data_IF_417589541673
#
_entry.id   IF_417589541673
#
_cell.length_a   1.000
_cell.length_b   1.000
_cell.length_c   1.000
_cell.angle_alpha   90.00
_cell.angle_beta   90.00
_cell.angle_gamma   90.00
#
_symmetry.space_group_name_H-M   'P 1'
#
loop_
_entity.id
_entity.type
_entity.pdbx_description
1 polymer ?
#
# COMPACT_ATOMS: atom_id res chain seq x y z
N UNK A 1 -24.02 7.05 -11.03
CA UNK A 1 -23.84 5.78 -11.30
C UNK A 1 -22.40 5.02 -10.26
N UNK A 2 -23.03 4.29 -9.61
CA UNK A 2 -22.30 3.74 -8.55
C UNK A 2 -21.22 2.42 -9.26
N UNK A 3 -19.78 2.74 -9.11
CA UNK A 3 -19.14 1.84 -9.60
C UNK A 3 -18.26 1.21 -8.32
N UNK A 4 -18.34 1.41 -7.38
CA UNK A 4 -17.85 0.75 -6.09
C UNK A 4 -18.46 -0.29 -6.17
N UNK A 5 -19.85 -0.61 -6.55
CA UNK A 5 -20.12 -2.38 -6.11
C UNK A 5 -20.18 -2.83 -7.33
N UNK A 6 -19.40 -2.76 -8.15
CA UNK A 6 -18.86 -3.66 -9.42
C UNK A 6 -17.23 -4.14 -9.19
N UNK A 7 -16.49 -3.46 -8.20
CA UNK A 7 -15.03 -3.45 -7.79
C UNK A 7 -15.17 -5.29 -7.21
N UNK A 8 -14.16 -5.59 -7.29
CA UNK A 8 -14.25 -7.20 -6.48
C UNK A 8 -13.81 -6.42 -5.15
N UNK A 9 -15.06 -7.11 -4.17
CA UNK A 9 -14.62 -7.19 -2.79
C UNK A 9 -14.32 -8.18 -1.94
N UNK A 10 -13.65 -8.24 -1.04
CA UNK A 10 -13.75 -9.57 0.10
C UNK A 10 -14.67 -9.69 0.66
N UNK A 11 -15.67 -9.17 1.06
CA UNK A 11 -17.23 -9.16 1.84
C UNK A 11 -18.13 -9.88 1.04
N UNK A 12 -18.11 -10.21 -0.20
CA UNK A 12 -18.81 -11.27 -0.93
C UNK A 12 -18.40 -12.63 -0.92
N UNK A 13 -17.25 -12.86 -0.23
CA UNK A 13 -16.26 -14.50 -0.51
C UNK A 13 -16.36 -14.55 1.30
N UNK A 14 -16.77 -14.06 2.38
CA UNK A 14 -15.98 -14.19 3.11
C UNK A 14 -17.86 -15.56 3.91
N UNK A 15 -17.44 -16.34 4.57
CA UNK A 15 -18.34 -17.12 5.00
C UNK A 15 -18.32 -17.07 6.59
N UNK A 16 -19.54 -17.36 6.98
CA UNK A 16 -20.66 -17.12 8.35
C UNK A 16 -19.52 -17.85 9.66
N UNK A 17 -19.08 -19.12 8.83
CA UNK A 17 -18.28 -20.32 9.50
C UNK A 17 -16.75 -20.04 9.75
N UNK A 18 -16.12 -18.79 9.75
CA UNK A 18 -15.11 -18.48 10.10
C UNK A 18 -14.92 -17.56 11.00
N UNK A 19 -13.77 -17.49 11.85
CA UNK A 19 -13.48 -15.89 12.74
C UNK A 19 -12.80 -14.91 11.62
N UNK A 20 -12.74 -14.06 11.83
CA UNK A 20 -11.93 -12.72 10.89
C UNK A 20 -11.39 -12.09 12.24
N UNK A 21 -10.73 -11.36 11.90
CA UNK A 21 -9.91 -10.29 12.77
C UNK A 21 -10.39 -9.08 11.91
N UNK A 22 -11.58 -7.89 12.83
CA UNK A 22 -12.48 -7.05 12.28
C UNK A 22 -12.18 -6.06 12.53
N UNK A 23 -12.38 -4.55 11.74
CA UNK A 23 -12.10 -3.39 12.10
C UNK A 23 -13.28 -2.79 13.04
N UNK A 24 -12.13 -2.39 13.81
CA UNK A 24 -12.65 -1.45 14.79
C UNK A 24 -13.48 0.08 14.83
N UNK A 25 -13.97 0.76 15.71
CA UNK A 25 -15.00 2.58 16.00
C UNK A 25 -13.63 2.74 14.97
N UNK A 26 -12.92 2.87 15.12
CA UNK A 26 -11.50 4.18 14.51
C UNK A 26 -11.26 3.88 13.22
N UNK A 27 -11.87 2.41 12.36
CA UNK A 27 -11.60 2.16 11.20
C UNK A 27 -12.51 2.95 10.35
N UNK A 28 -11.86 3.45 9.38
CA UNK A 28 -12.44 4.61 7.70
C UNK A 28 -12.60 3.18 6.90
N UNK A 29 -13.34 4.25 5.80
CA UNK A 29 -14.40 3.16 4.75
C UNK A 29 -13.05 3.71 4.07
N UNK A 30 -12.55 2.25 2.94
CA UNK A 30 -11.32 2.51 1.97
C UNK A 30 -11.90 3.34 0.88
N UNK A 31 -10.62 4.01 0.01
CA UNK A 31 -11.33 4.98 -0.75
C UNK A 31 -11.72 4.10 -2.21
N UNK A 32 -12.68 4.50 -2.78
CA UNK A 32 -12.92 3.57 -4.39
C UNK A 32 -12.47 4.86 -5.42
N UNK A 33 -11.10 4.84 -5.61
CA UNK A 33 -10.65 5.86 -6.85
C UNK A 33 -11.22 5.69 -7.55
N UNK A 34 -11.55 5.18 -8.15
CA UNK A 34 -12.52 5.05 -9.29
C UNK A 34 -13.80 5.80 -8.78
N UNK A 35 -14.25 5.64 -8.30
CA UNK A 35 -15.83 6.41 -7.78
C UNK A 35 -15.33 7.96 -7.39
N UNK A 36 -14.16 8.17 -6.64
CA UNK A 36 -13.88 9.66 -6.76
C UNK A 36 -13.62 10.00 -7.79
N UNK A 37 -13.45 9.49 -8.96
CA UNK A 37 -12.75 10.11 -10.38
C UNK A 37 -13.73 10.27 -10.74
N UNK A 38 -15.13 9.54 -10.76
CA UNK A 38 -16.47 9.83 -11.61
C UNK A 38 -16.70 11.75 -10.53
N UNK A 39 -16.89 11.15 -9.08
CA UNK A 39 -17.65 12.28 -8.48
C UNK A 39 -16.89 13.60 -8.47
N UNK A 40 -15.53 13.70 -8.44
CA UNK A 40 -14.67 14.98 -8.32
C UNK A 40 -13.46 14.75 -9.24
N UNK A 41 -13.40 14.31 -10.10
CA UNK A 41 -12.29 13.99 -10.98
C UNK A 41 -12.78 14.44 -12.87
N UNK A 42 -12.39 13.51 -13.81
CA UNK A 42 -13.05 13.68 -15.39
C UNK A 42 -12.53 12.00 -15.64
N UNK A 43 -13.38 11.58 -15.11
CA UNK A 43 -12.97 9.73 -15.63
C UNK A 43 -12.85 9.51 -17.13
N UNK A 44 -13.60 10.57 -18.05
CA UNK A 44 -13.11 10.41 -19.71
C UNK A 44 -12.01 9.88 -20.01
N UNK A 45 -10.90 11.09 -18.95
CA UNK A 45 -9.71 11.03 -19.58
C UNK A 45 -8.73 9.60 -19.12
N UNK A 46 -9.30 8.73 -18.41
CA UNK A 46 -9.03 7.42 -17.49
C UNK A 46 -8.82 6.50 -18.78
N UNK A 47 -10.39 6.60 -19.56
CA UNK A 47 -10.51 5.99 -20.65
C UNK A 47 -9.93 6.03 -21.61
N UNK A 48 -9.13 7.31 -21.80
CA UNK A 48 -8.37 7.52 -22.98
C UNK A 48 -6.77 6.59 -22.84
N UNK A 49 -6.90 6.39 -21.74
CA UNK A 49 -5.20 5.44 -20.63
C UNK A 49 -5.67 4.36 -20.72
N UNK A 50 -6.96 3.11 -20.91
CA UNK A 50 -7.13 1.67 -21.03
C UNK A 50 -6.45 1.50 -22.10
N UNK A 51 -5.53 1.55 -23.49
CA UNK A 51 -4.66 1.06 -24.28
C UNK A 51 -3.64 0.84 -23.39
N UNK A 52 -3.18 1.87 -22.85
CA UNK A 52 -1.75 1.55 -22.01
C UNK A 52 -1.74 1.00 -21.22
N UNK A 53 -3.12 1.19 -20.24
CA UNK A 53 -2.68 0.50 -19.12
C UNK A 53 -3.87 -1.01 -18.63
N UNK A 54 -4.23 -0.56 -19.43
CA UNK A 54 -5.95 -1.56 -19.48
C UNK A 54 -5.28 -3.40 -18.97
N UNK A 55 -4.39 -3.67 -19.49
CA UNK A 55 -3.69 -5.10 -19.30
C UNK A 55 -3.22 -5.02 -18.10
N UNK A 56 -2.89 -4.14 -17.29
CA UNK A 56 -2.07 -4.64 -15.58
C UNK A 56 -3.49 -4.11 -15.13
N UNK A 57 -4.24 -3.54 -15.28
CA UNK A 57 -5.79 -3.23 -14.46
C UNK A 57 -6.66 -4.71 -14.57
N UNK A 58 -6.70 -4.85 -16.10
CA UNK A 58 -7.48 -6.62 -15.94
C UNK A 58 -6.33 -7.38 -15.03
N UNK A 59 -5.14 -7.60 -15.39
CA UNK A 59 -4.66 -8.09 -14.31
C UNK A 59 -4.40 -8.42 -13.13
N UNK A 60 -4.39 -7.22 -12.57
CA UNK A 60 -4.88 -7.08 -10.99
C UNK A 60 -5.63 -6.81 -10.53
N UNK A 61 -7.11 -6.91 -11.08
CA UNK A 61 -8.45 -7.52 -10.40
C UNK A 61 -8.66 -8.84 -11.18
N UNK A 62 -7.82 -10.01 -12.00
CA UNK A 62 -7.36 -10.99 -11.96
C UNK A 62 -7.06 -11.64 -10.57
N UNK A 63 -5.62 -10.73 -10.52
CA UNK A 63 -4.87 -11.71 -9.05
C UNK A 63 -5.75 -11.17 -7.96
N UNK A 64 -6.78 -10.18 -7.77
CA UNK A 64 -7.36 -9.64 -6.86
C UNK A 64 -8.49 -10.85 -6.67
N UNK A 65 -8.94 -10.99 -7.47
CA UNK A 65 -10.01 -11.84 -7.47
C UNK A 65 -9.53 -13.84 -7.04
N UNK A 66 -8.14 -14.20 -7.75
CA UNK A 66 -7.19 -14.97 -7.24
C UNK A 66 -7.21 -14.96 -5.47
N UNK A 67 -6.79 -14.18 -5.22
CA UNK A 67 -6.77 -13.89 -3.61
C UNK A 67 -7.81 -14.20 -3.00
N UNK A 68 -9.33 -13.71 -3.35
CA UNK A 68 -10.55 -14.24 -2.70
C UNK A 68 -11.04 -15.39 -2.51
N UNK A 69 -10.79 -16.02 -3.81
CA UNK A 69 -11.03 -17.43 -4.38
C UNK A 69 -10.00 -18.43 -3.59
N UNK A 70 -9.19 -18.04 -3.01
CA UNK A 70 -8.66 -18.88 -2.68
C UNK A 70 -8.18 -19.06 -0.73
N UNK A 71 -8.74 -17.51 -0.53
CA UNK A 71 -8.92 -17.43 1.04
C UNK A 71 -9.22 -18.35 1.84
N UNK A 72 -9.86 -19.36 1.66
CA UNK A 72 -9.83 -20.30 2.78
C UNK A 72 -9.02 -22.04 2.20
N UNK A 73 -8.53 -21.41 1.32
CA UNK A 73 -7.32 -22.75 0.74
C UNK A 73 -6.22 -22.57 2.11
N UNK A 74 -5.82 -23.04 3.04
CA UNK A 74 -5.29 -23.13 3.79
C UNK A 74 -4.71 -24.38 4.39
N UNK A 75 -3.44 -24.95 4.96
CA UNK A 75 -3.25 -25.90 5.00
C UNK A 75 -4.08 -26.79 6.61
N UNK A 76 -4.01 -27.96 5.97
CA UNK A 76 -4.86 -29.18 6.74
C UNK A 76 -4.38 -28.80 8.57
N UNK A 77 -2.87 -29.05 8.52
CA UNK A 77 -2.10 -29.13 9.47
C UNK A 77 -1.21 -28.20 9.58
N UNK A 78 -1.61 -26.65 9.97
CA UNK A 78 -0.71 -25.68 10.19
C UNK A 78 0.23 -25.88 11.04
N UNK A 79 1.52 -25.14 10.47
CA UNK A 79 2.51 -24.47 11.62
C UNK A 79 2.14 -23.31 11.52
N UNK A 80 2.34 -22.94 13.24
CA UNK A 80 2.56 -21.23 13.67
C UNK A 80 3.77 -20.87 13.93
N UNK A 81 4.52 -21.24 13.87
CA UNK A 81 6.03 -21.50 14.20
C UNK A 81 7.00 -21.40 12.83
N UNK A 82 7.64 -20.51 12.41
CA UNK A 82 8.40 -20.93 11.23
C UNK A 82 9.83 -20.57 11.80
N UNK A 83 10.16 -21.62 10.99
CA UNK A 83 11.53 -21.95 10.73
C UNK A 83 12.64 -20.84 10.52
N UNK A 84 13.80 -20.72 10.99
CA UNK A 84 14.81 -19.82 10.37
C UNK A 84 14.87 -20.20 8.84
N UNK A 85 15.24 -21.55 8.48
CA UNK A 85 15.57 -21.51 7.44
C UNK A 85 14.10 -20.97 6.38
N UNK A 86 12.69 -21.41 6.99
CA UNK A 86 11.96 -20.83 5.63
C UNK A 86 11.81 -19.52 5.78
N UNK A 87 12.17 -19.09 6.86
CA UNK A 87 12.10 -17.08 7.12
C UNK A 87 13.10 -17.00 5.60
N UNK A 88 14.61 -17.39 5.76
CA UNK A 88 15.60 -17.19 4.97
C UNK A 88 15.28 -17.39 3.61
N UNK A 89 14.35 -18.45 3.31
CA UNK A 89 13.93 -19.15 2.05
C UNK A 89 13.34 -18.17 1.12
N UNK A 90 12.55 -17.67 2.23
CA UNK A 90 11.18 -16.01 2.15
C UNK A 90 11.72 -15.02 1.54
N UNK A 91 13.00 -15.24 2.38
CA UNK A 91 13.82 -13.52 1.82
C UNK A 91 13.83 -13.71 0.50
N UNK A 92 15.10 -14.66 0.62
CA UNK A 92 15.46 -14.84 -0.52
C UNK A 92 14.49 -14.94 -1.79
N UNK A 93 13.29 -15.91 -1.89
CA UNK A 93 12.11 -15.98 -2.59
C UNK A 93 11.64 -14.62 -3.09
N UNK A 94 11.43 -13.56 -1.99
CA UNK A 94 10.81 -12.23 -2.10
C UNK A 94 11.73 -11.35 -3.09
N UNK A 95 13.13 -11.78 -3.38
CA UNK A 95 14.37 -10.95 -4.26
C UNK A 95 13.66 -11.18 -5.03
N UNK A 96 13.47 -12.69 -5.86
CA UNK A 96 13.48 -13.34 -6.96
C UNK A 96 12.22 -12.26 -7.35
N UNK A 97 11.38 -12.35 -6.86
CA UNK A 97 10.00 -11.36 -7.13
C UNK A 97 9.78 -9.85 -7.48
N UNK A 98 11.38 -8.87 -6.94
CA UNK A 98 11.67 -7.68 -6.77
C UNK A 98 10.88 -6.90 -6.09
N UNK A 99 10.44 -7.64 -4.66
CA UNK A 99 10.19 -7.01 -3.39
C UNK A 99 11.72 -6.50 -2.96
N UNK A 100 11.64 -5.23 -2.65
CA UNK A 100 12.82 -4.15 -2.28
C UNK A 100 12.85 -4.35 -0.60
N UNK A 101 12.02 -4.43 0.18
CA UNK A 101 11.95 -4.45 1.24
C UNK A 101 10.37 -5.32 2.32
N UNK A 102 10.87 -5.90 3.60
CA UNK A 102 10.51 -6.72 4.07
C UNK A 102 10.23 -6.14 5.13
N UNK A 103 8.86 -5.95 6.01
CA UNK A 103 8.43 -5.84 7.30
C UNK A 103 7.54 -6.84 8.00
N UNK A 104 8.10 -7.18 9.19
CA UNK A 104 6.79 -7.41 10.23
C UNK A 104 6.05 -7.32 10.61
N UNK A 105 4.16 -6.71 11.11
CA UNK A 105 3.73 -6.30 12.27
C UNK A 105 2.82 -6.89 12.77
N UNK A 106 1.69 -6.64 13.94
CA UNK A 106 0.61 -7.35 14.51
C UNK A 106 0.02 -6.49 13.61
N UNK A 107 -1.42 -6.69 12.97
CA UNK A 107 -2.43 -5.27 12.42
C UNK A 107 -3.13 -4.80 13.12
N UNK A 108 -2.94 -3.52 13.56
CA UNK A 108 -4.21 -2.68 14.24
C UNK A 108 -5.63 -2.55 13.74
N UNK A 109 -6.77 -3.38 14.51
CA UNK A 109 -8.04 -3.48 13.74
C UNK A 109 -8.40 -2.04 13.00
N UNK A 110 -8.08 -0.56 13.91
CA UNK A 110 -8.30 0.26 12.98
C UNK A 110 -7.49 0.44 11.87
N UNK A 111 -6.64 -0.22 11.36
CA UNK A 111 -5.95 0.11 9.69
C UNK A 111 -6.81 -0.54 9.10
N UNK A 112 -7.68 -2.02 9.35
CA UNK A 112 -8.89 -2.31 8.61
C UNK A 112 -9.60 -1.31 7.52
N UNK A 113 -10.08 -1.60 6.71
CA UNK A 113 -11.18 -0.79 6.14
C UNK A 113 -12.63 -1.22 6.69
N UNK A 114 -13.06 -0.41 7.03
CA UNK A 114 -14.89 -0.41 8.17
C UNK A 114 -15.51 -1.53 7.48
N UNK A 115 -15.87 -1.59 6.02
CA UNK A 115 -15.88 -2.17 4.93
C UNK A 115 -15.65 -3.82 4.44
N UNK A 116 -14.45 -3.88 5.50
CA UNK A 116 -13.09 -5.38 5.30
C UNK A 116 -12.56 -5.91 6.05
N UNK A 117 -12.71 -7.19 6.04
CA UNK A 117 -11.98 -7.94 7.04
C UNK A 117 -11.23 -8.80 6.91
N UNK A 118 -10.08 -9.87 7.71
CA UNK A 118 -8.84 -10.58 7.32
C UNK A 118 -9.10 -11.63 8.08
N UNK A 119 -8.51 -12.70 7.99
CA UNK A 119 -8.46 -14.10 8.33
C UNK A 119 -7.22 -14.40 9.58
N UNK A 120 -5.81 -13.13 9.52
CA UNK A 120 -5.26 -13.23 10.84
C UNK A 120 -4.94 -11.87 10.85
N UNK A 121 -3.86 -12.14 11.98
CA UNK A 121 -3.85 -10.23 13.23
C UNK A 121 -2.14 -10.25 12.64
N UNK A 122 -1.72 -11.53 12.38
CA UNK A 122 -0.01 -10.74 11.81
C UNK A 122 0.19 -10.41 10.37
N UNK A 123 1.00 -9.89 10.01
CA UNK A 123 1.01 -9.55 8.38
C UNK A 123 2.75 -9.36 8.22
N UNK A 124 3.25 -9.55 7.31
CA UNK A 124 4.33 -9.75 6.11
C UNK A 124 3.93 -8.37 5.23
N UNK A 125 4.65 -6.97 5.62
CA UNK A 125 4.69 -6.01 4.39
C UNK A 125 5.63 -6.28 3.76
N UNK A 126 5.11 -5.77 2.37
CA UNK A 126 5.93 -5.64 1.56
C UNK A 126 6.27 -4.56 0.62
N UNK A 127 6.90 -4.51 0.24
CA UNK A 127 7.35 -2.96 -0.96
C UNK A 127 8.17 -3.57 -1.94
N UNK A 128 7.58 -2.51 -3.22
CA UNK A 128 7.85 -2.77 -4.63
C UNK A 128 8.48 -1.26 -4.99
N UNK A 129 9.11 -1.01 -5.35
CA UNK A 129 9.99 0.15 -6.35
C UNK A 129 9.32 0.68 -7.56
N UNK A 130 8.95 1.54 -7.94
CA UNK A 130 8.91 2.33 -8.93
C UNK A 130 10.14 2.91 -9.86
N UNK A 131 10.36 2.29 -10.72
CA UNK A 131 11.79 3.07 -11.71
C UNK A 131 11.81 4.91 -11.21
N UNK A 132 12.48 4.80 -10.78
CA UNK A 132 13.25 6.22 -10.28
C UNK A 132 13.10 7.41 -11.27
N UNK A 133 13.66 6.69 -12.70
CA UNK A 133 13.82 7.90 -13.86
C UNK A 133 12.49 8.07 -14.73
N UNK A 134 11.78 7.01 -14.63
CA UNK A 134 10.18 7.36 -15.15
C UNK A 134 9.05 7.91 -14.02
N UNK A 135 9.97 8.09 -12.73
CA UNK A 135 9.03 8.74 -12.10
C UNK A 135 9.04 10.71 -11.61
N UNK A 136 10.27 10.53 -12.25
CA UNK A 136 10.98 11.88 -12.44
C UNK A 136 10.49 12.40 -13.71
N UNK A 137 9.72 12.15 -14.21
CA UNK A 137 8.88 12.21 -15.52
C UNK A 137 7.70 12.77 -15.49
N UNK A 138 7.23 13.37 -13.82
CA UNK A 138 5.43 13.19 -13.61
C UNK A 138 5.13 14.51 -13.74
N UNK A 139 3.83 14.60 -13.77
CA UNK A 139 2.85 13.93 -14.55
C UNK A 139 3.43 13.57 -16.21
N UNK A 140 3.50 12.22 -16.27
CA UNK A 140 3.68 11.75 -17.51
C UNK A 140 2.64 10.06 -17.97
N UNK A 141 3.14 10.09 -19.35
CA UNK A 141 2.02 8.59 -19.88
C UNK A 141 3.09 7.39 -19.32
N UNK A 142 4.63 7.46 -19.21
CA UNK A 142 5.02 6.03 -18.98
C UNK A 142 4.99 6.48 -17.52
N UNK A 143 5.07 7.38 -16.60
CA UNK A 143 4.71 7.07 -15.05
C UNK A 143 3.29 6.68 -15.03
N UNK A 144 2.17 6.67 -15.44
CA UNK A 144 0.82 5.91 -15.46
C UNK A 144 0.97 4.67 -15.87
N UNK A 145 2.06 4.01 -16.73
CA UNK A 145 2.25 2.99 -17.34
C UNK A 145 2.77 2.42 -15.87
N UNK A 146 3.83 3.04 -15.35
CA UNK A 146 5.00 2.44 -14.35
C UNK A 146 4.18 2.32 -12.99
N UNK A 147 3.10 2.88 -12.51
CA UNK A 147 2.32 2.70 -11.77
C UNK A 147 1.62 1.87 -11.84
N UNK A 148 1.03 1.53 -13.07
CA UNK A 148 -0.39 0.24 -12.78
C UNK A 148 0.54 -0.98 -13.36
N UNK A 149 1.87 -1.06 -13.74
CA UNK A 149 2.60 -2.24 -13.70
C UNK A 149 3.15 -2.85 -12.58
N UNK A 150 3.73 -1.61 -11.51
CA UNK A 150 4.00 -2.39 -10.08
C UNK A 150 3.08 -2.48 -9.51
N UNK A 151 1.69 -2.32 -9.37
CA UNK A 151 0.67 -2.35 -9.08
C UNK A 151 0.23 -4.01 -9.18
N UNK A 152 0.43 -4.05 -10.82
CA UNK A 152 -0.09 -5.40 -10.97
C UNK A 152 1.09 -6.81 -10.85
N UNK A 153 2.60 -6.18 -10.76
CA UNK A 153 3.51 -6.98 -10.32
C UNK A 153 3.22 -7.27 -8.91
N UNK A 154 3.18 -6.16 -8.10
CA UNK A 154 2.95 -6.70 -6.60
C UNK A 154 2.01 -7.18 -6.29
N UNK A 155 0.65 -7.39 -7.15
CA UNK A 155 -0.58 -8.43 -6.79
C UNK A 155 0.06 -9.84 -7.18
N UNK A 156 0.43 -9.94 -8.41
CA UNK A 156 1.30 -11.44 -8.66
C UNK A 156 2.41 -11.68 -7.21
N UNK A 157 3.22 -10.86 -6.96
CA UNK A 157 3.80 -11.31 -5.78
C UNK A 157 3.35 -11.65 -4.58
N UNK A 158 2.54 -11.24 -4.15
CA UNK A 158 1.64 -11.23 -2.87
C UNK A 158 1.06 -11.93 -2.91
N UNK A 159 0.80 -13.18 -4.08
CA UNK A 159 -0.22 -13.99 -4.25
C UNK A 159 1.15 -15.36 -4.50
N UNK A 160 1.75 -15.19 -4.72
CA UNK A 160 2.94 -16.16 -5.06
C UNK A 160 4.11 -16.42 -3.57
N UNK A 161 4.15 -15.43 -3.32
CA UNK A 161 4.54 -15.43 -1.50
C UNK A 161 3.32 -16.05 -0.91
N UNK A 162 2.22 -16.38 -1.02
CA UNK A 162 1.09 -16.60 -0.21
C UNK A 162 1.09 -18.25 -0.03
N UNK A 163 1.19 -18.66 -1.47
CA UNK A 163 1.35 -20.09 -2.17
C UNK A 163 2.78 -20.50 -1.73
N UNK A 164 3.28 -19.94 -1.42
CA UNK A 164 4.73 -20.11 -0.74
C UNK A 164 5.42 -20.40 0.28
N UNK A 165 4.30 -19.91 1.24
CA UNK A 165 3.73 -20.19 2.68
C UNK A 165 2.90 -21.54 2.96
N UNK A 166 1.84 -21.65 1.87
CA UNK A 166 1.12 -22.44 1.72
C UNK A 166 1.41 -23.57 1.74
N UNK A 167 2.67 -24.09 0.61
CA UNK A 167 3.68 -24.99 0.49
C UNK A 167 4.25 -25.73 1.46
N UNK A 168 4.39 -24.90 2.44
CA UNK A 168 5.18 -24.96 3.61
C UNK A 168 4.30 -25.44 4.83
N UNK A 169 3.29 -25.37 4.70
CA UNK A 169 2.39 -25.22 5.93
C UNK A 169 1.86 -24.10 6.70
N UNK A 170 1.99 -23.40 6.20
CA UNK A 170 1.80 -21.53 6.90
C UNK A 170 0.67 -21.17 6.52
N UNK A 171 -0.43 -20.81 7.25
CA UNK A 171 -1.64 -20.06 7.05
C UNK A 171 -1.25 -18.90 5.96
N UNK A 172 -1.97 -18.56 5.30
CA UNK A 172 -1.29 -17.15 4.77
C UNK A 172 -2.69 -16.73 4.00
N UNK A 173 -3.38 -15.37 3.80
CA UNK A 173 -4.52 -14.50 3.09
C UNK A 173 -3.09 -13.90 2.49
N UNK A 174 -3.36 -13.72 0.98
CA UNK A 174 -2.81 -12.45 0.30
C UNK A 174 -3.51 -11.34 0.42
N UNK A 175 -2.75 -10.21 0.58
CA UNK A 175 -3.46 -8.62 0.44
C UNK A 175 -3.24 -8.06 -0.18
N UNK A 176 -3.28 -8.11 -1.85
CA UNK A 176 -2.96 -7.13 -2.85
C UNK A 176 -3.02 -5.77 -3.23
N UNK A 177 -2.09 -5.15 -3.40
CA UNK A 177 -1.46 -3.70 -3.37
C UNK A 177 -2.84 -2.87 -3.90
N UNK A 178 -3.85 -3.32 -4.89
CA UNK A 178 -4.82 -3.21 -5.68
C UNK A 178 -5.93 -3.36 -5.10
N UNK A 179 -6.83 -2.77 -4.29
CA UNK A 179 -7.85 -3.52 -3.69
C UNK A 179 -7.92 -3.97 -2.38
N UNK A 180 -7.02 -4.04 -1.76
CA UNK A 180 -6.38 -4.78 -0.18
C UNK A 180 -7.27 -4.30 0.72
N UNK A 181 -6.67 -4.77 2.30
CA UNK A 181 -8.07 -4.85 3.16
C UNK A 181 -7.78 -3.83 4.24
N UNK A 182 -6.55 -3.61 4.29
CA UNK A 182 -5.86 -2.68 4.77
C UNK A 182 -5.20 -1.33 4.34
N UNK A 183 -5.00 0.07 5.11
CA UNK A 183 -4.43 1.19 5.58
C UNK A 183 -2.76 0.18 4.99
N UNK A 184 -2.29 0.25 4.13
CA UNK A 184 -1.09 -0.09 3.67
C UNK A 184 0.06 0.53 4.11
N UNK A 185 0.03 2.03 4.19
CA UNK A 185 1.13 3.08 4.71
C UNK A 185 0.97 3.09 5.96
N UNK A 186 -0.07 3.10 7.16
CA UNK A 186 -0.33 2.37 8.50
C UNK A 186 0.57 1.92 8.84
N UNK A 187 0.12 0.58 8.24
CA UNK A 187 0.86 -0.95 7.97
C UNK A 187 2.29 -0.88 7.89
N UNK A 188 2.82 -0.85 7.53
CA UNK A 188 4.34 -0.46 7.02
C UNK A 188 5.03 0.51 7.96
N UNK A 189 4.32 1.15 8.27
CA UNK A 189 5.05 2.02 9.28
C UNK A 189 5.11 1.48 10.91
N UNK A 190 4.23 0.60 10.77
CA UNK A 190 4.12 -0.13 11.83
C UNK A 190 5.05 -0.99 11.75
N UNK A 191 5.20 -1.80 11.20
CA UNK A 191 5.95 -2.69 10.70
C UNK A 191 7.69 -2.16 10.43
N UNK A 192 8.21 -0.75 10.92
CA UNK A 192 9.00 0.04 10.74
C UNK A 192 9.71 0.11 9.79
N UNK A 193 9.18 0.28 8.41
CA UNK A 193 9.45 0.21 7.33
C UNK A 193 10.12 1.70 6.75
N UNK A 194 9.47 2.99 7.33
CA UNK A 194 9.35 4.21 7.10
C UNK A 194 8.70 4.54 8.07
N UNK A 195 8.16 6.29 7.57
CA UNK A 195 6.95 7.32 7.81
C UNK A 195 5.98 7.45 7.24
N UNK A 196 4.91 8.21 7.62
CA UNK A 196 4.21 8.52 6.71
C UNK A 196 4.89 9.97 6.14
N UNK A 197 5.43 10.52 5.32
CA UNK A 197 4.97 11.81 4.97
C UNK A 197 3.76 12.84 5.03
N UNK A 198 3.57 13.98 4.81
CA UNK A 198 2.94 15.56 5.20
C UNK A 198 2.11 15.25 3.46
N UNK A 199 2.65 14.26 2.63
CA UNK A 199 1.94 14.16 1.21
C UNK A 199 1.02 12.80 1.71
N UNK A 200 0.81 11.98 2.37
CA UNK A 200 -0.05 10.88 3.24
C UNK A 200 0.60 9.64 3.02
N UNK A 201 1.76 9.82 2.10
CA UNK A 201 2.50 8.20 1.57
C UNK A 201 3.71 7.94 2.80
N UNK A 202 4.09 6.95 3.08
CA UNK A 202 5.29 6.09 3.30
C UNK A 202 6.38 6.48 2.87
N UNK A 203 7.27 7.04 3.22
CA UNK A 203 9.07 7.40 2.95
C UNK A 203 9.47 6.24 3.45
N UNK A 204 10.20 5.24 2.53
CA UNK A 204 11.84 4.43 3.41
C UNK A 204 12.55 5.18 2.81
N UNK A 205 13.48 4.41 3.70
CA UNK A 205 15.33 5.04 3.22
C UNK A 205 15.34 4.49 2.19
N UNK A 206 14.93 3.62 1.93
CA UNK A 206 15.60 2.89 0.03
C UNK A 206 15.40 3.53 -0.81
N UNK A 207 13.98 3.91 -1.37
CA UNK A 207 13.36 4.81 -2.12
C UNK A 207 11.99 5.59 -1.89
N UNK A 208 12.15 6.16 -0.74
CA UNK A 208 11.24 7.52 -0.78
C UNK A 208 10.04 6.86 -1.06
N UNK A 209 9.21 8.07 -0.98
CA UNK A 209 7.93 7.67 -1.57
C UNK A 209 7.45 6.83 -2.86
N UNK A 210 8.92 6.64 -3.54
CA UNK A 210 8.52 5.73 -4.64
C UNK A 210 8.22 4.40 -5.00
N UNK A 211 7.38 4.15 -4.00
CA UNK A 211 6.88 2.68 -3.73
C UNK A 211 5.55 2.12 -3.80
N UNK A 212 5.46 0.61 -3.88
CA UNK A 212 4.01 0.48 -3.76
C UNK A 212 3.59 -0.55 -2.46
N UNK A 213 3.08 -0.75 -1.96
CA UNK A 213 2.74 -1.61 -0.42
C UNK A 213 1.64 -2.91 -0.74
N UNK A 214 1.69 -3.89 -0.29
CA UNK A 214 0.78 -4.69 -0.25
C UNK A 214 1.49 -5.63 1.17
N UNK A 215 0.52 -6.65 1.33
CA UNK A 215 1.13 -7.86 2.43
C UNK A 215 0.33 -9.30 2.37
N UNK A 216 1.00 -9.84 3.21
CA UNK A 216 0.07 -11.09 3.24
C UNK A 216 -0.03 -11.77 5.15
N UNK A 217 -1.23 -12.21 4.96
CA UNK A 217 -1.41 -12.10 6.63
C UNK A 217 -1.27 -13.75 6.93
N UNK A 218 -1.09 -13.64 8.51
CA UNK A 218 -0.52 -15.02 8.46
C UNK A 218 -1.05 -15.22 10.25
N UNK A 219 -0.84 -16.34 10.53
CA UNK A 219 -1.15 -16.66 12.05
C UNK A 219 0.16 -17.26 12.54
N UNK A 220 1.29 -17.26 11.84
CA UNK A 220 2.60 -17.75 12.44
C UNK A 220 3.14 -16.22 13.90
N UNK A 221 3.45 -16.85 14.37
CA UNK A 221 3.78 -16.32 15.77
C UNK A 221 4.51 -15.47 16.12
N UNK A 222 6.07 -16.26 15.64
CA UNK A 222 7.01 -15.73 15.85
C UNK A 222 7.91 -15.35 14.87
N UNK A 223 6.81 -14.46 13.94
CA UNK A 223 7.62 -13.36 13.45
C UNK A 223 8.46 -12.39 14.30
N UNK A 224 9.78 -11.71 13.34
CA UNK A 224 10.17 -10.80 13.61
C UNK A 224 9.99 -9.30 13.82
N UNK A 225 8.68 -9.34 14.74
CA UNK A 225 8.39 -7.79 14.73
C UNK A 225 9.00 -6.98 15.55
N UNK A 226 9.19 -6.05 14.44
CA UNK A 226 10.15 -4.61 15.45
C UNK A 226 9.03 -3.68 16.03
N UNK A 227 9.34 -3.50 17.78
CA UNK A 227 8.62 -2.55 17.87
C UNK A 227 8.77 -1.24 18.20
N UNK A 228 10.36 -1.00 17.85
CA UNK A 228 10.61 0.79 17.61
C UNK A 228 10.97 1.06 16.38
N UNK A 229 10.15 1.59 15.57
CA UNK A 229 10.22 2.32 14.66
C UNK A 229 11.06 3.63 14.38
N UNK A 230 12.12 3.41 13.52
CA UNK A 230 13.67 4.31 13.61
C UNK A 230 13.45 5.23 12.77
N UNK A 231 12.64 5.58 12.06
CA UNK A 231 12.25 6.45 10.91
C UNK A 231 10.88 7.46 11.42
N UNK A 232 10.24 7.45 12.61
CA UNK A 232 9.61 8.81 12.81
C UNK A 232 9.90 9.82 12.89
N UNK A 233 10.97 9.71 12.70
CA UNK A 233 11.86 11.80 12.57
C UNK A 233 11.27 12.05 11.50
N UNK A 234 11.48 11.46 10.38
CA UNK A 234 10.45 11.92 8.83
C UNK A 234 9.46 12.86 8.99
N UNK A 235 8.89 13.07 10.20
CA UNK A 235 7.34 13.10 10.52
C UNK A 235 7.83 14.56 10.70
N UNK A 236 8.56 14.76 11.82
CA UNK A 236 8.96 16.11 12.22
C UNK A 236 9.67 16.63 11.00
N UNK A 237 10.51 16.24 10.58
CA UNK A 237 11.36 16.99 8.96
C UNK A 237 9.92 17.26 8.26
N UNK A 238 9.10 16.68 7.77
CA UNK A 238 7.79 17.07 6.93
C UNK A 238 7.35 18.11 7.57
N UNK A 239 7.32 18.54 8.72
CA UNK A 239 6.25 19.58 9.23
C UNK A 239 7.29 20.70 8.71
N UNK A 240 8.64 20.62 8.91
CA UNK A 240 9.88 21.81 8.29
C UNK A 240 9.72 21.66 6.70
N UNK A 241 9.84 20.42 5.90
CA UNK A 241 10.21 20.66 4.46
C UNK A 241 8.92 21.40 3.43
N UNK A 242 7.68 20.88 3.86
CA UNK A 242 6.24 21.55 3.29
C UNK A 242 6.60 21.45 1.69
N UNK A 243 7.92 20.87 1.00
CA UNK A 243 7.79 20.66 -0.47
C UNK A 243 6.32 20.56 -1.13
N UNK A 244 6.06 19.13 -0.85
CA UNK A 244 5.16 18.74 -1.49
C UNK A 244 4.06 19.38 -1.63
N UNK A 245 3.68 20.21 -0.12
CA UNK A 245 2.53 21.02 -0.69
C UNK A 245 2.74 21.86 -1.66
N UNK A 246 3.94 22.78 -1.71
CA UNK A 246 4.18 24.30 -2.16
C UNK A 246 3.54 23.72 -3.54
N UNK A 247 4.19 22.59 -3.97
CA UNK A 247 4.36 21.57 -5.32
C UNK A 247 3.07 20.68 -5.98
N UNK A 248 2.06 21.04 -5.14
CA UNK A 248 0.84 20.21 -5.03
C UNK A 248 0.10 20.79 -6.41
N UNK A 249 -0.40 20.39 -7.73
CA UNK A 249 -1.02 21.01 -8.05
C UNK A 249 -2.56 21.74 -8.33
N UNK A 250 -3.26 21.19 -7.21
CA UNK A 250 -4.67 21.53 -6.73
C UNK A 250 -4.40 21.87 -5.37
N UNK A 251 -3.37 22.27 -4.96
CA UNK A 251 -3.38 22.54 -3.30
C UNK A 251 -4.13 21.56 -2.15
N UNK A 252 -4.20 19.99 -2.74
CA UNK A 252 -4.65 19.34 -2.34
C UNK A 252 -4.30 18.68 -1.05
N UNK A 253 -2.55 18.72 -0.41
CA UNK A 253 -1.44 18.34 0.63
C UNK A 253 -1.97 19.56 1.57
N UNK A 254 -2.42 19.13 3.23
CA UNK A 254 -2.63 20.35 4.00
C UNK A 254 -1.10 20.74 4.67
N UNK A 255 -1.05 21.95 4.64
CA UNK A 255 0.30 22.86 5.55
C UNK A 255 0.49 22.02 7.06
N UNK A 256 -1.07 22.11 7.36
CA UNK A 256 -0.58 21.06 9.02
C UNK A 256 -1.58 20.09 8.70
N UNK A 257 -1.59 18.91 8.59
CA UNK A 257 -2.16 17.68 9.07
C UNK A 257 -3.38 17.58 9.92
N UNK A 258 -4.73 17.59 9.35
CA UNK A 258 -5.75 17.34 9.97
C UNK A 258 -5.92 16.54 10.66
N UNK A 259 -5.80 17.02 12.15
CA UNK A 259 -6.77 15.81 13.15
C UNK A 259 -8.34 15.66 12.92
N UNK A 260 -8.63 14.84 13.13
CA UNK A 260 -10.22 14.48 12.98
C UNK A 260 -10.53 14.22 14.72
N UNK A 261 -11.89 14.48 15.00
CA UNK A 261 -12.35 14.14 16.20
C UNK A 261 -12.14 12.61 16.91
N UNK A 262 -11.77 11.63 15.95
CA UNK A 262 -11.03 10.45 16.20
C UNK A 262 -10.03 10.18 16.29
N UNK A 263 -9.02 11.28 16.08
CA UNK A 263 -8.02 11.34 16.43
C UNK A 263 -7.03 11.01 14.94
N UNK A 264 -7.74 10.54 13.81
CA UNK A 264 -6.83 9.97 12.81
C UNK A 264 -6.41 11.38 11.70
N UNK A 265 -5.23 10.80 11.66
CA UNK A 265 -4.97 11.86 10.72
C UNK A 265 -5.00 11.78 9.06
N UNK A 266 -5.46 13.19 8.47
CA UNK A 266 -6.13 13.40 7.59
C UNK A 266 -4.95 14.38 6.70
N UNK A 267 -4.23 14.03 5.76
CA UNK A 267 -3.30 14.53 5.36
C UNK A 267 -3.69 15.12 3.57
N UNK A 268 -4.13 14.77 3.21
CA UNK A 268 -5.11 15.50 2.08
C UNK A 268 -6.37 15.71 1.81
N UNK A 269 -6.96 16.73 1.16
CA UNK A 269 -8.23 16.71 0.38
C UNK A 269 -8.30 16.05 -0.85
N UNK A 270 -8.77 14.88 -0.80
CA UNK A 270 -8.39 13.53 -1.51
C UNK A 270 -9.20 14.22 -3.10
N UNK A 271 -10.35 15.20 -2.85
CA UNK A 271 -11.40 15.71 -3.66
C UNK A 271 -11.05 16.67 -4.81
N UNK A 272 -10.29 17.35 -3.94
CA UNK A 272 -9.22 18.43 -5.20
C UNK A 272 -8.51 17.29 -5.26
N UNK A 273 -7.65 16.43 -4.93
CA UNK A 273 -6.65 15.54 -5.71
C UNK A 273 -6.70 15.29 -7.17
N UNK A 274 -8.19 14.17 -6.83
CA UNK A 274 -9.10 13.81 -8.08
C UNK A 274 -8.85 14.06 -9.31
N UNK A 275 -9.41 15.81 -9.14
CA UNK A 275 -8.96 16.30 -10.93
C UNK A 275 -7.82 16.28 -11.65
N UNK A 276 -6.66 16.49 -11.11
CA UNK A 276 -5.25 16.78 -11.58
C UNK A 276 -4.86 14.95 -11.42
N UNK A 277 -5.71 14.16 -10.53
CA UNK A 277 -4.83 12.96 -10.70
C UNK A 277 -5.83 12.29 -12.04
N UNK A 278 -6.61 12.06 -12.62
CA UNK A 278 -7.75 12.41 -13.30
C UNK A 278 -7.39 12.69 -14.65
N UNK A 279 -6.85 14.18 -14.89
CA UNK A 279 -6.25 14.55 -16.00
C UNK A 279 -4.58 14.62 -16.34
N UNK A 280 -3.95 14.27 -15.34
CA UNK A 280 -2.55 14.14 -15.28
C UNK A 280 -1.88 13.01 -15.28
N UNK A 281 -2.47 12.21 -16.22
CA UNK A 281 -1.79 10.52 -15.74
C UNK A 281 -1.05 9.76 -14.38
N UNK A 282 -2.57 10.29 -13.45
CA UNK A 282 -2.09 9.74 -12.22
C UNK A 282 -1.49 10.97 -11.36
N UNK A 283 -1.23 12.42 -11.54
CA UNK A 283 -0.34 12.79 -11.34
C UNK A 283 1.34 12.46 -10.53
N UNK A 284 1.16 12.31 -9.44
CA UNK A 284 2.25 11.73 -8.73
C UNK A 284 3.10 12.99 -8.60
N UNK A 285 3.05 14.26 -8.55
CA UNK A 285 3.97 15.10 -8.40
C UNK A 285 4.57 15.23 -7.32
N UNK A 286 3.40 15.33 -6.27
CA UNK A 286 3.67 15.01 -5.00
C UNK A 286 5.64 14.14 -4.60
N UNK A 287 5.22 12.78 -4.80
CA UNK A 287 6.48 12.27 -5.08
C UNK A 287 7.77 12.39 -5.72
N UNK A 288 7.39 13.34 -7.19
CA UNK A 288 8.31 13.19 -7.71
C UNK A 288 9.25 14.52 -6.68
N UNK A 289 8.62 15.50 -6.22
CA UNK A 289 8.91 16.98 -5.47
C UNK A 289 9.17 16.14 -4.02
N UNK A 290 9.16 14.99 -3.54
CA UNK A 290 9.56 14.38 -2.02
C UNK A 290 10.98 15.08 -2.47
N UNK A 291 11.29 15.62 -1.01
CA UNK A 291 12.82 15.73 -0.71
C UNK A 291 14.04 14.33 -0.95
N UNK A 292 13.19 13.25 0.42
CA UNK A 292 13.18 12.38 0.12
C UNK A 292 13.37 11.21 -1.15
N UNK A 293 12.40 11.68 -2.21
CA UNK A 293 12.85 10.61 -3.67
C UNK A 293 14.18 11.87 -4.28
N UNK A 294 14.66 12.80 -3.78
CA UNK A 294 15.20 13.46 -4.57
C UNK A 294 16.61 13.57 -4.43
N UNK A 295 16.54 13.30 -2.86
CA UNK A 295 18.03 13.10 -1.90
C UNK A 295 18.05 12.24 -0.76
N UNK A 296 19.56 11.46 -1.03
CA UNK A 296 18.94 9.93 -0.48
C UNK A 296 19.00 10.27 1.23
N UNK A 297 18.31 8.89 1.86
CA UNK A 297 17.85 9.28 2.75
C UNK A 297 18.82 9.51 3.51
N UNK A 298 20.06 9.02 3.97
CA UNK A 298 21.04 9.21 4.98
C UNK A 298 21.62 10.64 4.63
N UNK A 299 21.92 11.30 3.99
CA UNK A 299 22.05 12.48 3.35
C UNK A 299 20.77 13.85 4.40
N UNK A 300 19.68 13.72 4.41
CA UNK A 300 18.79 13.80 4.74
C UNK A 300 18.89 14.05 6.20
N UNK A 301 19.04 13.15 6.92
CA UNK A 301 18.83 12.18 8.17
C UNK A 301 20.25 12.58 9.08
N UNK A 302 21.36 13.19 8.17
CA UNK A 302 22.48 13.41 8.53
C UNK A 302 22.38 15.22 8.67
N UNK A 303 21.79 15.53 8.22
CA UNK A 303 21.72 17.16 7.81
C UNK A 303 20.55 17.78 8.58
N UNK A 304 19.65 16.84 9.23
CA UNK A 304 18.30 16.98 9.80
C UNK A 304 18.67 16.81 11.18
N UNK A 305 19.72 15.79 11.74
CA UNK A 305 20.24 15.14 13.26
C UNK A 305 21.35 15.97 13.52
N UNK A 306 22.15 17.20 12.87
CA UNK A 306 23.05 18.20 13.21
C UNK A 306 22.08 19.53 14.07
#
# INVERSE_FOLDING_TARGET
MNIESKIPNISKHLKNDYDYFEPNELSKKGLCVPQIMLDYGKIQNKIKSIPRIGRYMAGSINQLNKSYNSLYNQPKNSLTTISDKDLNDLKDYCKTLDILDIGFCKVDPSYIFSNRKILFDKALVFSMAMKRDIIKTAPSKPVEKEIMFTYYKLNVAVNLIKDFLYDRGYKAQAGPALGGEVNYPLLAQSAGMGAIGKHGLLITPSHGPSIRLAAVYTDIENLPINEINKHLWIKDFCERCNRCVKKCPANAIFENTQILSDGTKKHIDYKKCALPFSTQYGCTVCVKECTFFINSYDKIKKSYLK
#
